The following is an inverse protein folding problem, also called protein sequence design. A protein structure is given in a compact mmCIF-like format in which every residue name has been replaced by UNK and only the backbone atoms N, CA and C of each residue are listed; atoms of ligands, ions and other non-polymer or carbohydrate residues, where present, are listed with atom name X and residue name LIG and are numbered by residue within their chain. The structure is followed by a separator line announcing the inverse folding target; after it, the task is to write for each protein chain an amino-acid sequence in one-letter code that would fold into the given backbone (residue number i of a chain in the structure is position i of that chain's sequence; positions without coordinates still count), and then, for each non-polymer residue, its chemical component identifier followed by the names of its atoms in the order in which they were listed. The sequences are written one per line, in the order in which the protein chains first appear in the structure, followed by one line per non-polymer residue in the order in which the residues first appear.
data_IF_854897582284
#
_entry.id   IF_854897582284
#
_cell.length_a   1.000
_cell.length_b   1.000
_cell.length_c   1.000
_cell.angle_alpha   90.00
_cell.angle_beta   90.00
_cell.angle_gamma   90.00
#
_symmetry.space_group_name_H-M   'P 1'
#
loop_
_entity.id
_entity.type
_entity.pdbx_description
1 polymer ?
#
# COMPACT_ATOMS: atom_id res chain seq x y z
N UNK A 1 -19.44 -3.57 -3.32
CA UNK A 1 -18.78 -2.80 -2.49
C UNK A 1 -18.36 -2.02 -2.94
N UNK A 2 -17.53 -0.95 -2.51
CA UNK A 2 -17.04 0.46 -2.63
C UNK A 2 -15.70 0.25 -2.74
N UNK A 3 -14.82 0.37 -2.83
CA UNK A 3 -13.31 0.07 -2.63
C UNK A 3 -12.05 1.40 -3.07
N UNK A 4 -11.34 1.48 -2.23
CA UNK A 4 -10.18 2.39 -2.49
C UNK A 4 -9.37 1.99 -2.77
N UNK A 5 -8.30 1.95 -3.74
CA UNK A 5 -7.07 1.91 -4.08
C UNK A 5 -6.01 2.87 -3.75
N UNK A 6 -4.76 2.69 -3.00
CA UNK A 6 -4.09 3.95 -2.28
C UNK A 6 -2.60 3.32 -3.80
N UNK A 7 -2.08 4.30 -4.18
CA UNK A 7 -1.23 3.94 -5.08
C UNK A 7 -1.71 3.10 -6.55
N UNK A 8 -2.98 3.66 -6.75
CA UNK A 8 -3.24 3.07 -8.11
C UNK A 8 -2.77 2.47 -9.36
N UNK A 9 -1.77 3.87 -9.39
CA UNK A 9 -1.33 3.91 -10.88
C UNK A 9 -0.19 3.16 -11.05
N UNK A 10 0.26 2.48 -9.72
CA UNK A 10 1.48 1.54 -9.84
C UNK A 10 0.86 0.26 -10.38
N UNK A 11 1.87 -0.60 -10.96
CA UNK A 11 1.81 -1.90 -12.15
C UNK A 11 0.60 -2.83 -10.89
N UNK A 12 0.99 -2.82 -10.16
CA UNK A 12 0.22 -4.10 -9.00
C UNK A 12 -1.51 -3.27 -8.74
N UNK A 13 -1.20 -2.09 -8.36
CA UNK A 13 -2.04 -1.08 -8.18
C UNK A 13 -3.63 -1.32 -9.66
N UNK A 14 -3.25 -1.08 -10.79
CA UNK A 14 -3.83 -1.06 -12.08
C UNK A 14 -4.32 -2.80 -12.11
N UNK A 15 -3.71 -3.44 -11.82
CA UNK A 15 -4.35 -5.18 -11.99
C UNK A 15 -5.29 -5.04 -10.54
N UNK A 16 -4.77 -4.82 -9.60
CA UNK A 16 -6.05 -4.45 -7.89
C UNK A 16 -7.39 -3.72 -9.12
N UNK A 17 -7.10 -2.61 -9.82
CA UNK A 17 -8.34 -1.60 -10.14
C UNK A 17 -8.77 -2.67 -11.30
N UNK A 18 -8.40 -3.28 -12.10
CA UNK A 18 -9.02 -3.92 -13.16
C UNK A 18 -9.86 -5.37 -12.29
N UNK A 19 -9.09 -5.82 -11.42
CA UNK A 19 -9.78 -7.06 -10.41
C UNK A 19 -10.82 -6.63 -9.72
N UNK A 20 -10.80 -5.49 -9.52
CA UNK A 20 -12.37 -4.94 -8.55
C UNK A 20 -13.43 -4.67 -9.28
N UNK A 21 -13.30 -3.91 -10.60
CA UNK A 21 -13.77 -3.85 -11.44
C UNK A 21 -14.73 -5.07 -12.17
N UNK A 22 -13.75 -6.07 -12.16
CA UNK A 22 -14.19 -7.47 -12.87
C UNK A 22 -15.21 -8.08 -12.09
N UNK A 23 -14.96 -7.29 -10.38
CA UNK A 23 -15.91 -8.14 -9.63
C UNK A 23 -17.12 -7.16 -9.06
N UNK A 24 -17.02 -6.26 -10.07
CA UNK A 24 -18.71 -5.09 -9.89
C UNK A 24 -18.34 -4.29 -8.50
N UNK A 25 -17.10 -4.14 -8.45
CA UNK A 25 -16.82 -3.65 -7.01
C UNK A 25 -17.20 -1.70 -8.18
N UNK A 26 -17.30 -0.79 -6.75
CA UNK A 26 -17.24 0.72 -7.23
C UNK A 26 -15.23 1.07 -6.90
N UNK A 27 -14.80 1.72 -7.87
CA UNK A 27 -13.62 1.97 -7.35
C UNK A 27 -13.21 3.20 -7.50
N UNK A 28 -12.32 3.63 -5.98
CA UNK A 28 -11.74 4.74 -6.00
C UNK A 28 -9.91 4.96 -6.08
N UNK A 29 -9.67 5.18 -6.66
CA UNK A 29 -7.55 4.94 -6.93
C UNK A 29 -7.35 6.64 -6.79
N UNK A 30 -6.29 6.63 -5.99
CA UNK A 30 -5.43 7.64 -5.11
C UNK A 30 -4.10 6.96 -5.48
N UNK A 31 -3.53 8.23 -6.75
CA UNK A 31 -2.15 8.23 -7.16
C UNK A 31 -1.61 10.14 -7.08
N UNK A 32 -0.17 9.68 -7.34
CA UNK A 32 0.02 11.51 -7.45
C UNK A 32 -0.52 12.19 -9.24
N UNK A 33 -0.15 13.41 -8.85
CA UNK A 33 -0.94 14.18 -10.21
C UNK A 33 -0.54 13.50 -11.50
N UNK A 34 0.89 14.01 -11.33
CA UNK A 34 1.42 13.18 -12.37
C UNK A 34 1.65 12.21 -12.94
N UNK A 35 0.94 11.07 -12.34
CA UNK A 35 0.33 9.37 -12.39
C UNK A 35 -0.79 9.77 -13.04
N UNK A 36 -1.85 10.14 -12.86
CA UNK A 36 -2.81 10.18 -13.03
C UNK A 36 -3.38 9.68 -14.75
N UNK A 37 -2.23 10.11 -15.65
CA UNK A 37 -2.71 9.45 -17.19
C UNK A 37 -1.87 8.24 -17.21
N UNK A 38 -1.79 7.52 -16.32
CA UNK A 38 -1.16 5.68 -16.08
C UNK A 38 -2.41 5.18 -15.95
N UNK A 39 -3.93 5.67 -15.66
CA UNK A 39 -5.07 5.16 -15.43
C UNK A 39 -6.20 5.72 -16.58
N UNK A 40 -5.44 6.48 -17.65
CA UNK A 40 -6.35 6.45 -18.53
C UNK A 40 -7.54 5.33 -19.56
N UNK A 41 -7.14 4.69 -19.23
CA UNK A 41 -7.26 2.88 -19.26
C UNK A 41 -8.81 2.03 -18.67
N UNK A 42 -8.91 3.20 -17.55
CA UNK A 42 -9.68 2.84 -16.47
C UNK A 42 -10.76 4.28 -16.45
N UNK A 43 -10.42 5.30 -17.09
CA UNK A 43 -11.53 6.45 -17.66
C UNK A 43 -13.00 6.16 -17.73
N UNK A 44 -13.62 6.98 -16.59
CA UNK A 44 -15.02 6.76 -17.21
C UNK A 44 -15.63 5.52 -16.10
N UNK A 45 -14.80 4.20 -15.44
CA UNK A 45 -15.00 3.49 -14.77
C UNK A 45 -14.82 3.54 -13.32
N UNK A 46 -14.00 4.35 -12.94
CA UNK A 46 -13.34 4.39 -11.66
C UNK A 46 -13.14 6.05 -11.53
N UNK A 47 -13.15 6.26 -10.50
CA UNK A 47 -12.60 7.80 -9.29
C UNK A 47 -11.73 8.23 -9.10
N UNK A 48 -11.03 9.01 -9.54
CA UNK A 48 -9.96 9.27 -9.54
C UNK A 48 -9.36 10.46 -8.57
N UNK A 49 -8.66 10.55 -7.41
CA UNK A 49 -8.63 11.25 -6.86
C UNK A 49 -7.18 11.66 -6.33
N UNK A 50 -7.00 12.63 -7.12
CA UNK A 50 -4.97 12.92 -7.62
C UNK A 50 -4.48 13.36 -5.98
N UNK A 51 -3.27 13.27 -5.80
CA UNK A 51 -2.82 13.95 -5.06
C UNK A 51 -1.40 12.84 -4.52
N UNK A 52 -0.79 13.32 -3.16
CA UNK A 52 -0.10 12.37 -2.17
C UNK A 52 -0.52 11.38 -1.57
N UNK A 53 0.20 10.46 -1.84
CA UNK A 53 -0.70 9.40 -0.77
C UNK A 53 -0.79 9.14 0.80
N UNK A 54 0.30 10.11 1.15
CA UNK A 54 0.67 10.49 2.17
C UNK A 54 0.26 11.53 2.69
N UNK A 55 -0.84 12.56 2.03
CA UNK A 55 -1.47 13.57 2.37
C UNK A 55 -2.98 12.91 2.96
N UNK A 56 -3.15 13.72 4.20
CA UNK A 56 -4.04 13.16 5.26
C UNK A 56 -5.44 13.23 4.66
N UNK A 57 -5.46 14.66 4.18
CA UNK A 57 -6.82 15.10 3.76
C UNK A 57 -7.11 14.43 2.02
N UNK A 58 -6.03 14.11 1.26
CA UNK A 58 -6.43 12.94 0.29
C UNK A 58 -7.11 11.49 0.37
N UNK A 59 -5.98 11.21 1.73
CA UNK A 59 -6.81 9.96 2.42
C UNK A 59 -8.15 9.89 2.83
N UNK A 60 -8.79 10.92 3.43
CA UNK A 60 -9.40 11.12 4.59
C UNK A 60 -10.63 10.86 2.95
N UNK A 61 -10.74 12.08 2.14
CA UNK A 61 -11.40 12.26 0.88
C UNK A 61 -11.72 10.78 0.33
N UNK A 62 -10.72 9.23 0.16
CA UNK A 62 -10.76 8.62 -0.87
C UNK A 62 -11.31 7.56 -0.24
N UNK A 63 -11.48 7.62 1.27
CA UNK A 63 -11.58 6.48 2.17
C UNK A 63 -13.13 6.52 2.32
N UNK A 64 -13.41 7.68 1.88
CA UNK A 64 -14.87 7.50 2.65
C UNK A 64 -15.69 7.20 2.13
N UNK A 65 -16.61 6.07 3.42
CA UNK A 65 -17.49 5.55 2.73
C UNK A 65 -17.21 4.19 2.00
N UNK A 66 -16.09 3.69 2.22
CA UNK A 66 -15.33 2.39 1.75
C UNK A 66 -15.74 1.28 2.00
N UNK A 67 -16.25 0.43 1.84
CA UNK A 67 -16.15 -1.12 2.45
C UNK A 67 -14.70 -1.66 2.64
N UNK A 68 -14.01 -1.16 2.06
CA UNK A 68 -12.58 -2.09 2.00
C UNK A 68 -11.39 -1.11 0.86
N UNK A 69 -10.12 -0.91 1.46
CA UNK A 69 -8.55 -0.13 1.63
C UNK A 69 -8.13 -0.67 0.79
N UNK A 70 -7.28 -0.63 -0.32
CA UNK A 70 -6.12 -1.77 -0.76
C UNK A 70 -4.80 -0.25 -0.69
N UNK A 71 -3.90 -0.89 -0.05
CA UNK A 71 -2.61 0.38 -0.18
C UNK A 71 -1.43 -0.70 -0.43
N UNK A 72 -1.16 0.08 -1.43
CA UNK A 72 -0.18 -0.95 -2.74
C UNK A 72 1.26 0.78 -3.13
N UNK A 73 1.52 0.46 -2.27
CA UNK A 73 2.72 1.37 -2.35
C UNK A 73 4.26 0.63 -2.22
N UNK A 74 5.35 1.00 -3.09
CA UNK A 74 7.19 0.36 -3.21
C UNK A 74 7.66 1.79 -2.66
N UNK A 75 8.09 1.50 -1.33
CA UNK A 75 8.63 2.90 -0.26
C UNK A 75 10.05 3.29 -1.52
N UNK A 76 9.98 3.56 -3.14
CA UNK A 76 10.66 4.02 -3.92
C UNK A 76 10.89 5.88 -3.43
N UNK A 77 12.10 6.29 -2.96
CA UNK A 77 12.63 7.45 -3.17
C UNK A 77 12.20 8.49 -2.17
N UNK A 78 11.18 8.16 -1.24
CA UNK A 78 10.15 9.14 -0.58
C UNK A 78 10.36 8.64 1.15
N UNK A 79 10.97 9.49 1.93
CA UNK A 79 10.96 9.14 3.17
C UNK A 79 9.81 9.22 4.11
N UNK A 80 9.38 8.32 5.47
CA UNK A 80 8.30 8.63 5.93
C UNK A 80 6.75 8.00 5.71
N UNK A 81 6.89 7.90 4.03
CA UNK A 81 6.24 7.60 3.21
C UNK A 81 5.19 6.53 3.65
N UNK A 82 5.43 5.40 3.60
CA UNK A 82 4.64 3.98 4.18
C UNK A 82 4.42 4.55 5.67
N UNK A 83 4.67 5.35 6.29
CA UNK A 83 4.32 5.55 7.68
C UNK A 83 2.70 6.62 7.36
N UNK A 84 3.36 7.74 6.63
CA UNK A 84 2.12 8.76 6.69
C UNK A 84 1.30 8.01 6.05
N UNK A 85 1.16 7.45 5.06
CA UNK A 85 0.34 6.54 4.47
C UNK A 85 -0.76 5.72 5.16
N UNK A 86 -0.19 4.91 5.66
CA UNK A 86 -0.42 3.73 6.81
C UNK A 86 -1.48 4.38 7.83
N UNK A 87 -0.96 5.75 8.38
CA UNK A 87 -1.53 6.58 9.28
C UNK A 87 -2.60 6.94 9.13
N UNK A 88 -2.45 7.51 7.83
CA UNK A 88 -3.61 8.26 7.36
C UNK A 88 -5.07 7.23 7.07
N UNK A 89 -4.58 6.02 6.11
CA UNK A 89 -5.51 5.08 6.34
C UNK A 89 -6.32 4.72 7.71
N UNK A 90 -5.24 3.79 8.45
CA UNK A 90 -6.08 3.87 9.70
C UNK A 90 -6.55 5.08 10.57
N UNK A 91 -6.51 6.01 10.43
CA UNK A 91 -7.27 7.22 10.98
C UNK A 91 -8.67 7.35 10.49
N UNK A 92 -8.57 7.21 9.28
CA UNK A 92 -9.84 7.44 8.52
C UNK A 92 -10.71 6.84 8.11
N UNK A 93 -10.01 5.38 7.67
CA UNK A 93 -10.51 4.25 7.18
C UNK A 93 -12.61 4.44 8.17
N UNK A 94 -13.29 4.10 7.22
CA UNK A 94 -14.61 3.75 8.26
C UNK A 94 -14.50 2.23 8.83
N UNK A 95 -15.34 2.80 10.45
CA UNK A 95 -15.57 1.39 11.26
C UNK A 95 -15.75 0.34 10.23
N UNK A 96 -14.83 -0.84 10.69
CA UNK A 96 -15.33 -1.93 10.06
C UNK A 96 -14.80 -2.49 8.64
N UNK A 97 -14.29 -1.28 7.89
CA UNK A 97 -13.74 -1.76 6.78
C UNK A 97 -12.59 -2.14 6.57
N UNK A 98 -12.25 -3.33 5.72
CA UNK A 98 -11.30 -3.89 5.38
C UNK A 98 -10.23 -3.48 4.87
N UNK A 99 -8.94 -3.78 5.69
CA UNK A 99 -7.95 -2.86 4.93
C UNK A 99 -7.04 -3.92 4.88
N UNK A 100 -6.91 -3.85 3.62
CA UNK A 100 -5.26 -4.60 3.32
C UNK A 100 -4.47 -3.72 2.88
N UNK A 101 -2.74 -4.27 3.28
CA UNK A 101 -1.61 -3.70 3.34
C UNK A 101 -0.46 -4.76 2.19
N UNK A 102 -0.16 -4.10 1.03
CA UNK A 102 0.96 -4.94 0.45
C UNK A 102 2.36 -4.57 1.40
N UNK A 103 3.05 -4.68 1.49
CA UNK A 103 4.75 -4.98 1.83
C UNK A 103 5.42 -5.53 1.28
N UNK A 104 7.07 -5.98 1.59
CA UNK A 104 8.22 -6.40 1.45
C UNK A 104 7.88 -7.49 2.16
N UNK A 105 8.40 -8.72 1.85
CA UNK A 105 9.06 -9.71 2.44
C UNK A 105 9.50 -10.01 3.57
N UNK A 106 10.36 -8.61 3.82
CA UNK A 106 11.37 -8.19 5.10
C UNK A 106 10.44 -8.09 6.85
N UNK A 107 9.13 -7.57 6.27
CA UNK A 107 8.10 -7.67 7.23
C UNK A 107 7.69 -8.67 8.00
N UNK A 108 7.97 -8.64 9.59
CA UNK A 108 7.73 -9.63 10.22
C UNK A 108 6.68 -9.35 11.74
N UNK A 109 5.90 -10.40 11.84
CA UNK A 109 5.14 -10.06 13.28
C UNK A 109 5.82 -10.98 14.65
N UNK A 110 6.24 -10.28 15.22
CA UNK A 110 6.92 -10.85 16.42
C UNK A 110 6.67 -11.85 16.80
N UNK A 111 7.33 -12.73 17.27
CA UNK A 111 6.90 -13.84 17.90
C UNK A 111 5.91 -14.93 17.05
N UNK A 112 6.03 -15.13 15.82
CA UNK A 112 4.84 -15.39 14.81
C UNK A 112 6.15 -16.13 13.17
N UNK A 113 7.30 -15.26 13.29
CA UNK A 113 7.65 -15.08 12.37
C UNK A 113 9.35 -15.80 12.78
N UNK A 114 9.83 -17.03 11.80
CA UNK A 114 10.96 -16.96 12.07
C UNK A 114 12.15 -16.97 10.62
N UNK A 115 12.59 -15.51 11.12
CA UNK A 115 13.66 -16.10 9.61
C UNK A 115 14.63 -16.60 9.93
N UNK A 116 15.46 -16.93 9.44
CA UNK A 116 17.27 -17.69 8.85
C UNK A 116 18.36 -16.28 9.56
N UNK A 117 19.29 -16.49 9.76
CA UNK A 117 20.15 -15.77 10.28
C UNK A 117 20.78 -14.93 9.30
N UNK A 118 21.14 -15.89 8.05
CA UNK A 118 21.24 -15.52 6.77
C UNK A 118 20.24 -14.16 6.66
N UNK A 119 19.15 -14.14 6.65
CA UNK A 119 18.39 -13.32 6.05
C UNK A 119 18.10 -12.00 7.18
N UNK A 120 18.83 -12.00 8.16
CA UNK A 120 18.46 -11.13 9.35
C UNK A 120 19.78 -10.28 9.02
N UNK A 121 20.98 -11.32 8.54
CA UNK A 121 21.87 -10.45 8.44
C UNK A 121 21.60 -9.87 7.02
N UNK A 122 21.06 -10.13 6.06
CA UNK A 122 20.84 -9.59 4.66
C UNK A 122 20.25 -8.42 5.00
N UNK A 123 19.03 -8.38 5.27
CA UNK A 123 18.62 -7.27 6.12
C UNK A 123 19.53 -6.05 6.29
N UNK A 124 20.04 -6.17 7.39
CA UNK A 124 21.33 -5.39 8.69
C UNK A 124 21.67 -4.91 7.51
N UNK A 125 22.74 -5.41 6.62
CA UNK A 125 23.55 -4.93 5.82
C UNK A 125 23.20 -4.09 4.25
N UNK A 126 21.81 -4.77 3.77
CA UNK A 126 21.43 -3.84 2.95
C UNK A 126 20.86 -2.83 3.12
N UNK A 127 20.15 -2.93 3.96
CA UNK A 127 18.92 -1.72 4.48
C UNK A 127 19.68 -0.42 4.17
N UNK A 128 20.74 -0.04 5.22
CA UNK A 128 21.53 1.27 4.78
C UNK A 128 21.70 1.40 3.26
N UNK A 129 22.24 0.63 2.84
CA UNK A 129 22.63 0.68 1.47
C UNK A 129 21.23 1.45 0.32
N UNK A 130 20.73 0.10 0.72
CA UNK A 130 19.36 0.80 -0.10
C UNK A 130 18.79 1.84 0.21
N UNK A 131 18.67 2.33 1.56
CA UNK A 131 18.59 3.69 1.97
C UNK A 131 19.46 5.08 1.39
N UNK A 132 21.12 4.94 1.97
CA UNK A 132 21.79 5.70 0.76
C UNK A 132 21.45 5.34 -0.88
N UNK A 133 21.02 4.81 -1.14
CA UNK A 133 20.89 4.68 -2.51
C UNK A 133 19.54 5.26 -3.04
N UNK A 134 18.80 5.98 -1.89
CA UNK A 134 17.57 6.44 -2.20
C UNK A 134 16.29 5.64 -3.03
N UNK A 135 16.82 3.54 -2.62
CA UNK A 135 15.77 3.03 -3.47
C UNK A 135 14.53 2.21 -2.83
N UNK A 136 15.52 2.20 -1.32
CA UNK A 136 13.78 1.83 -0.59
C UNK A 136 13.93 2.63 0.85
N UNK A 137 12.65 2.66 1.98
CA UNK A 137 13.29 3.19 3.16
C UNK A 137 12.39 1.79 3.66
N UNK A 138 12.99 1.01 4.12
CA UNK A 138 12.70 -0.92 4.68
C UNK A 138 12.36 0.13 6.06
N UNK A 139 12.90 0.98 6.82
CA UNK A 139 12.69 0.81 8.22
C UNK A 139 11.08 1.75 8.52
N UNK A 140 10.93 2.46 7.31
CA UNK A 140 9.41 3.17 7.31
C UNK A 140 8.74 1.77 7.43
N UNK A 141 8.91 0.82 5.97
CA UNK A 141 7.44 0.07 6.17
C UNK A 141 8.04 -0.87 7.51
N UNK A 142 8.70 -0.66 8.19
CA UNK A 142 9.14 -2.01 8.89
C UNK A 142 8.08 -0.62 10.47
N UNK A 143 8.05 0.46 10.17
CA UNK A 143 7.29 1.18 11.48
C UNK A 143 5.46 1.19 11.16
N UNK A 144 5.33 1.42 9.60
CA UNK A 144 4.40 1.23 9.21
C UNK A 144 3.37 -0.44 9.25
N UNK A 145 4.36 -1.34 9.34
CA UNK A 145 3.56 -2.36 9.85
C UNK A 145 3.39 -2.43 11.17
N UNK A 146 4.02 -2.28 11.74
CA UNK A 146 4.08 -1.87 13.53
C UNK A 146 2.84 -1.01 13.92
N UNK A 147 2.38 -0.16 13.45
CA UNK A 147 1.38 0.33 13.69
C UNK A 147 -0.19 -0.17 12.96
N UNK A 148 0.01 -0.82 12.23
CA UNK A 148 -0.70 -1.58 11.25
C UNK A 148 -1.46 -2.50 12.53
N UNK A 149 -0.13 -3.74 13.00
CA UNK A 149 -0.43 -4.63 13.93
C UNK A 149 -0.35 -4.19 15.45
N UNK A 150 -0.41 -2.92 15.73
CA UNK A 150 -1.28 -2.15 16.94
C UNK A 150 -2.59 -1.77 16.85
N UNK A 151 -2.76 -1.94 15.86
CA UNK A 151 -4.26 -1.03 15.76
C UNK A 151 -5.57 -2.06 15.48
N UNK A 152 -6.42 -1.80 16.63
CA UNK A 152 -7.87 -2.46 16.51
C UNK A 152 -8.73 -2.58 15.00
N UNK A 153 -7.87 -2.20 13.95
CA UNK A 153 -8.92 -2.39 12.71
C UNK A 153 -8.76 -3.89 11.93
N UNK A 154 -9.92 -4.48 10.91
CA UNK A 154 -9.89 -5.36 10.46
C UNK A 154 -8.51 -5.23 9.56
N UNK A 155 -7.01 -5.21 9.51
CA UNK A 155 -6.46 -5.53 8.60
C UNK A 155 -6.30 -6.65 8.08
N UNK A 156 -5.48 -6.76 7.16
CA UNK A 156 -4.59 -7.80 6.40
C UNK A 156 -3.47 -7.24 5.77
N UNK A 157 -2.01 -7.85 5.91
CA UNK A 157 -0.73 -7.33 5.62
C UNK A 157 -0.56 -9.09 4.65
N UNK A 158 -0.40 -8.31 3.41
CA UNK A 158 0.55 -9.17 2.56
C UNK A 158 1.69 -8.78 1.94
N UNK A 159 2.76 -9.96 2.68
CA UNK A 159 4.05 -9.95 2.02
C UNK A 159 4.46 -10.43 0.75
N UNK A 160 5.16 -9.21 -0.03
CA UNK A 160 5.20 -9.91 -1.27
C UNK A 160 6.64 -9.83 -1.52
N UNK A 161 7.33 -11.07 -2.40
CA UNK A 161 8.66 -10.37 -2.91
C UNK A 161 8.75 -9.85 -4.16
N UNK A 162 9.54 -10.34 -5.48
CA UNK A 162 8.99 -10.33 -6.87
C UNK A 162 7.84 -10.96 -7.39
N UNK A 163 7.03 -9.57 -7.94
CA UNK A 163 5.69 -10.29 -8.21
C UNK A 163 5.91 -9.74 -9.95
N UNK A 164 6.30 -11.36 -10.70
CA UNK A 164 5.82 -11.18 -12.18
C UNK A 164 4.36 -11.63 -12.52
N UNK A 165 4.15 -11.12 -13.83
CA UNK A 165 3.03 -11.46 -14.71
C UNK A 165 2.65 -13.04 -14.99
N UNK A 166 1.80 -13.68 -14.64
CA UNK A 166 1.76 -14.98 -15.12
C UNK A 166 0.39 -14.88 -15.30
N UNK A 167 0.53 -16.00 -16.49
CA UNK A 167 -1.48 -16.57 -16.91
C UNK A 167 -2.31 -17.05 -15.78
N UNK A 168 -3.30 -16.58 -15.79
CA UNK A 168 -4.17 -16.59 -14.93
C UNK A 168 -5.46 -18.23 -15.57
#
# INVERSE_FOLDING_TARGET
MRVCIVGASGKLGQYMVQQSLDRGHEVIGVCREQSVGKLDAFEGRITVIPGATDDREVVKRAVAGCDGVLVVMTPRGVHGYSTGTTQAVLDYAPPGARLVFSCGWHITLDGQDVYSLKLKTLVKVFGPLARLARFADLDDQVEAARRIFASDTRWTVVRCSDLEEGES
#
